data_IF_698349988203
#
_entry.id   IF_698349988203
#
_cell.length_a   1.000
_cell.length_b   1.000
_cell.length_c   1.000
_cell.angle_alpha   90.00
_cell.angle_beta   90.00
_cell.angle_gamma   90.00
#
_symmetry.space_group_name_H-M   'P 1'
#
loop_
_entity.id
_entity.type
_entity.pdbx_description
1 polymer ?
#
# COMPACT_ATOMS: atom_id res chain seq x y z
N UNK A 1 -17.51 -9.70 -8.67
CA UNK A 1 -16.16 -9.38 -9.16
C UNK A 1 -15.54 -9.56 -8.08
N UNK A 2 -14.40 -10.08 -7.99
CA UNK A 2 -13.34 -10.27 -6.81
C UNK A 2 -12.34 -9.29 -7.05
N UNK A 3 -11.99 -8.95 -5.65
CA UNK A 3 -11.39 -8.42 -5.24
C UNK A 3 -9.66 -9.12 -5.88
N UNK A 4 -8.74 -7.85 -6.18
CA UNK A 4 -7.32 -8.63 -6.69
C UNK A 4 -6.34 -8.52 -5.73
N UNK A 5 -5.31 -9.28 -5.41
CA UNK A 5 -4.26 -8.87 -4.68
C UNK A 5 -3.78 -7.80 -4.91
N UNK A 6 -3.54 -7.32 -6.19
CA UNK A 6 -2.71 -6.15 -7.16
C UNK A 6 -3.49 -5.08 -6.07
N UNK A 7 -4.66 -5.12 -6.33
CA UNK A 7 -5.73 -3.56 -5.86
C UNK A 7 -5.56 -3.55 -4.28
N UNK A 8 -5.22 -4.50 -3.61
CA UNK A 8 -4.65 -4.06 -1.83
C UNK A 8 -2.90 -3.48 -2.01
N UNK A 9 -2.13 -4.36 -3.16
CA UNK A 9 -0.49 -3.66 -3.11
C UNK A 9 -0.50 -1.98 -3.36
N UNK A 10 -1.52 -1.68 -4.10
CA UNK A 10 -1.65 -0.61 -4.90
C UNK A 10 -2.83 0.50 -3.92
N UNK A 11 -3.03 0.50 -3.01
CA UNK A 11 -3.57 1.02 -2.00
C UNK A 11 -2.31 1.09 -0.80
N UNK A 12 -2.04 -0.13 -0.02
CA UNK A 12 -0.89 -0.23 0.63
C UNK A 12 0.27 1.03 0.28
N UNK A 13 0.79 0.69 -0.89
CA UNK A 13 1.95 1.58 -1.39
C UNK A 13 1.55 3.00 -1.78
N UNK A 14 0.28 3.16 -2.17
CA UNK A 14 -0.25 4.38 -1.93
C UNK A 14 -0.48 5.20 -0.76
N UNK A 15 -0.70 4.43 0.09
CA UNK A 15 -0.48 4.76 1.76
C UNK A 15 0.88 5.13 2.02
N UNK A 16 1.64 3.99 1.86
CA UNK A 16 2.91 4.30 2.46
C UNK A 16 3.33 5.96 1.49
N UNK A 17 3.44 5.73 0.02
CA UNK A 17 3.89 7.03 -0.13
C UNK A 17 3.47 8.04 0.25
N UNK A 18 2.83 8.66 1.03
CA UNK A 18 2.44 9.67 1.93
C UNK A 18 3.35 9.84 2.71
N UNK A 19 3.92 9.29 3.40
CA UNK A 19 4.96 8.92 4.51
C UNK A 19 6.25 10.15 3.75
N UNK A 20 6.32 10.21 2.33
CA UNK A 20 7.57 11.30 1.44
C UNK A 20 6.88 12.01 1.02
N UNK A 21 5.42 12.39 0.97
CA UNK A 21 4.71 13.64 0.42
C UNK A 21 5.08 15.29 0.90
N UNK A 22 5.17 16.38 0.00
CA UNK A 22 5.16 17.02 0.67
C UNK A 22 4.40 18.32 1.42
N UNK A 23 3.16 17.61 1.35
CA UNK A 23 2.02 18.27 1.89
C UNK A 23 2.38 18.43 3.45
N UNK A 24 2.71 19.90 4.02
CA UNK A 24 2.91 20.03 5.48
C UNK A 24 1.64 19.53 6.38
N UNK A 25 2.02 18.76 7.29
CA UNK A 25 0.77 18.42 8.33
C UNK A 25 1.75 19.12 9.68
N UNK A 26 0.81 19.19 10.68
CA UNK A 26 1.01 19.81 11.76
C UNK A 26 1.69 19.23 12.79
N UNK A 27 2.04 17.90 12.71
CA UNK A 27 2.63 16.64 13.66
C UNK A 27 3.78 15.65 12.46
N UNK A 28 4.81 16.10 11.55
CA UNK A 28 5.44 15.67 10.97
C UNK A 28 6.80 14.40 11.35
N UNK A 29 6.63 14.95 12.87
CA UNK A 29 7.28 13.43 13.56
C UNK A 29 6.93 12.55 13.80
N UNK A 30 5.95 12.56 13.48
CA UNK A 30 4.56 10.96 14.16
C UNK A 30 4.14 10.53 12.26
N UNK A 31 4.54 11.17 11.46
CA UNK A 31 3.96 10.90 9.77
C UNK A 31 4.63 9.64 9.49
N UNK A 32 5.30 9.06 9.74
CA UNK A 32 6.54 8.21 9.18
C UNK A 32 5.20 6.83 10.02
N UNK A 33 5.05 7.25 11.37
CA UNK A 33 4.34 5.86 11.96
C UNK A 33 3.08 5.70 12.20
N UNK A 34 2.24 7.26 11.53
CA UNK A 34 1.04 7.39 11.07
C UNK A 34 0.61 6.61 9.90
N UNK A 35 1.23 6.84 8.97
CA UNK A 35 1.14 6.02 7.59
C UNK A 35 1.46 4.85 7.91
N UNK A 36 2.82 4.32 8.02
CA UNK A 36 2.66 2.55 8.97
C UNK A 36 1.63 2.40 9.10
N UNK A 37 1.00 2.63 10.56
CA UNK A 37 -0.57 2.11 10.67
C UNK A 37 -1.37 2.45 10.31
N UNK A 38 -1.54 3.15 9.48
CA UNK A 38 -2.43 3.52 8.39
C UNK A 38 -2.70 2.26 7.48
N UNK A 39 -1.40 2.28 6.92
CA UNK A 39 -1.08 1.18 5.77
C UNK A 39 -1.45 -0.30 6.46
N UNK A 40 -0.95 -0.85 7.74
CA UNK A 40 -1.45 -2.13 8.60
C UNK A 40 -2.83 -1.70 8.86
N UNK A 41 -3.34 -0.77 9.36
CA UNK A 41 -4.95 -1.15 9.09
C UNK A 41 -6.01 -1.60 7.97
N UNK A 42 -5.04 -0.59 6.71
CA UNK A 42 -5.92 -1.09 5.91
C UNK A 42 -4.98 -2.83 5.17
N UNK A 43 -4.27 -2.95 5.48
CA UNK A 43 -4.37 -4.59 5.19
C UNK A 43 -5.08 -5.15 5.79
N UNK A 44 -5.17 -5.39 6.78
CA UNK A 44 -5.86 -5.83 7.84
C UNK A 44 -7.74 -6.19 7.58
N UNK A 45 -8.22 -4.41 6.92
CA UNK A 45 -8.99 -4.84 6.79
C UNK A 45 -9.74 -5.41 4.83
N UNK A 46 -8.72 -4.98 4.38
CA UNK A 46 -8.73 -5.37 3.11
C UNK A 46 -8.50 -7.26 2.63
N UNK A 47 -7.23 -7.27 3.58
CA UNK A 47 -7.42 -9.27 3.51
C UNK A 47 -8.47 -9.80 4.68
N UNK A 48 -9.15 -9.57 5.30
CA UNK A 48 -10.49 -9.77 5.39
C UNK A 48 -11.25 -9.62 5.25
N UNK A 49 -11.55 -8.75 3.88
CA UNK A 49 -12.76 -8.59 2.90
C UNK A 49 -12.37 -9.64 1.81
N UNK A 50 -10.88 -9.85 1.70
CA UNK A 50 -10.68 -11.29 0.58
C UNK A 50 -11.07 -12.54 1.54
N UNK A 51 -10.65 -12.54 2.78
CA UNK A 51 -11.45 -13.66 3.23
C UNK A 51 -12.68 -13.87 3.38
N UNK A 52 -13.61 -13.08 3.65
CA UNK A 52 -14.99 -12.92 3.28
C UNK A 52 -15.41 -13.74 1.99
N UNK A 53 -14.72 -12.74 0.76
CA UNK A 53 -15.23 -13.33 -0.36
C UNK A 53 -14.92 -14.72 -0.74
N UNK A 54 -13.52 -15.18 -0.05
CA UNK A 54 -13.38 -16.44 -0.70
C UNK A 54 -13.75 -17.67 0.43
N UNK A 55 -14.20 -17.58 1.29
CA UNK A 55 -14.27 -18.56 2.65
C UNK A 55 -15.87 -17.89 3.78
N UNK A 56 -16.52 -16.84 3.44
CA UNK A 56 -17.39 -16.57 4.44
C UNK A 56 -16.96 -16.19 5.80
N UNK A 57 -18.18 -15.16 6.12
CA UNK A 57 -18.08 -13.95 7.44
C UNK A 57 -17.61 -14.69 8.70
N UNK A 58 -17.53 -15.73 8.82
CA UNK A 58 -17.01 -16.47 10.14
C UNK A 58 -15.23 -16.68 9.97
N UNK A 59 -14.69 -16.96 9.14
CA UNK A 59 -13.50 -17.05 8.95
C UNK A 59 -12.35 -15.63 8.98
N UNK A 60 -13.56 -14.71 7.87
CA UNK A 60 -12.90 -13.57 8.02
C UNK A 60 -12.62 -12.46 9.64
N UNK A 61 -14.06 -12.75 10.37
CA UNK A 61 -14.10 -12.31 11.53
C UNK A 61 -13.12 -12.75 12.46
N UNK A 62 -12.92 -14.03 12.87
CA UNK A 62 -11.30 -14.57 13.31
C UNK A 62 -10.45 -14.30 12.95
N UNK A 63 -9.98 -13.85 11.95
CA UNK A 63 -9.00 -13.19 10.87
C UNK A 63 -8.74 -11.74 11.65
N UNK A 64 -10.04 -10.81 11.54
CA UNK A 64 -10.02 -9.48 12.18
C UNK A 64 -10.22 -9.16 13.64
N UNK A 65 -10.37 -10.27 14.18
CA UNK A 65 -10.14 -10.02 15.66
C UNK A 65 -9.27 -10.42 16.26
N UNK A 66 -8.38 -11.27 15.19
CA UNK A 66 -7.06 -11.73 15.68
C UNK A 66 -6.05 -11.12 16.23
N UNK A 67 -4.48 -11.59 16.68
CA UNK A 67 -3.97 -10.73 16.96
C UNK A 67 -2.70 -9.96 15.45
N UNK A 68 -2.45 -9.04 15.12
CA UNK A 68 -1.84 -8.83 14.13
C UNK A 68 -0.27 -7.99 14.53
N UNK A 69 0.52 -8.41 13.39
CA UNK A 69 1.86 -7.30 13.93
C UNK A 69 1.42 -6.31 13.25
N UNK A 70 2.47 -4.78 13.71
CA UNK A 70 2.78 -3.30 12.87
C UNK A 70 2.97 -3.59 11.81
N UNK A 71 2.95 -4.75 11.52
CA UNK A 71 3.76 -4.52 10.16
C UNK A 71 3.51 -5.81 8.66
N UNK A 72 1.99 -6.07 9.40
CA UNK A 72 1.79 -7.24 8.00
C UNK A 72 1.01 -6.11 6.73
N UNK A 73 0.77 -5.02 6.48
CA UNK A 73 1.61 -4.68 5.19
C UNK A 73 2.78 -4.76 4.31
N UNK A 74 3.42 -5.14 4.99
CA UNK A 74 4.65 -6.24 4.09
C UNK A 74 4.59 -7.07 2.84
N UNK A 75 3.11 -7.95 3.68
CA UNK A 75 2.90 -9.20 3.05
C UNK A 75 2.16 -8.55 2.15
N UNK A 76 1.51 -7.45 1.30
CA UNK A 76 1.43 -6.84 0.22
C UNK A 76 2.44 -5.45 -0.70
N UNK A 77 3.42 -5.43 0.21
CA UNK A 77 4.45 -4.84 -0.46
C UNK A 77 5.11 -5.42 -1.74
N UNK A 78 5.10 -4.95 -3.35
CA UNK A 78 5.48 -5.70 -4.21
C UNK A 78 7.20 -4.49 -4.21
N UNK A 79 7.63 -3.89 -3.02
CA UNK A 79 8.72 -3.10 -3.40
C UNK A 79 9.52 -3.89 -2.14
N UNK A 80 10.19 -5.20 -2.91
CA UNK A 80 11.51 -5.86 -1.67
C UNK A 80 12.34 -5.12 -2.19
N UNK A 81 13.38 -3.90 -1.28
CA UNK A 81 14.36 -3.69 -1.47
C UNK A 81 14.45 -2.35 -2.49
N UNK A 82 14.61 -0.93 -2.02
CA UNK A 82 15.34 0.33 -2.60
C UNK A 82 14.85 0.65 -4.57
N UNK A 83 13.51 0.69 -4.14
CA UNK A 83 12.37 1.04 -5.54
C UNK A 83 11.83 1.92 -5.36
N UNK A 84 11.96 3.41 -5.91
CA UNK A 84 11.09 4.48 -5.46
C UNK A 84 9.80 5.07 -5.88
N UNK A 85 8.92 3.83 -5.59
CA UNK A 85 7.46 3.67 -5.77
C UNK A 85 6.82 5.29 -5.95
N UNK A 86 6.43 5.94 -7.15
CA UNK A 86 5.77 7.30 -6.65
C UNK A 86 4.76 7.29 -8.17
N UNK A 87 3.55 7.74 -7.66
CA UNK A 87 2.84 8.24 -8.82
C UNK A 87 3.88 8.42 -10.05
N UNK A 88 3.15 8.08 -11.21
CA UNK A 88 3.60 8.26 -12.38
C UNK A 88 2.37 9.26 -13.43
N UNK A 89 2.32 10.76 -12.91
CA UNK A 89 1.61 11.55 -13.62
C UNK A 89 1.11 11.26 -15.14
N UNK A 90 1.67 11.17 -15.79
CA UNK A 90 1.78 10.40 -17.41
C UNK A 90 0.73 9.10 -17.34
N UNK A 91 0.55 8.43 -16.60
CA UNK A 91 0.00 7.09 -16.70
C UNK A 91 -1.61 6.66 -15.47
N UNK A 92 -1.31 8.05 -14.38
CA UNK A 92 -1.92 7.34 -13.54
C UNK A 92 -1.62 6.46 -12.81
N UNK A 93 -0.13 5.93 -13.23
CA UNK A 93 -0.18 4.74 -12.50
C UNK A 93 1.23 4.65 -11.20
N UNK A 94 0.68 3.88 -10.52
CA UNK A 94 2.12 3.25 -9.13
C UNK A 94 2.96 2.75 -9.89
N UNK A 95 3.52 2.76 -10.52
CA UNK A 95 4.76 1.79 -11.50
C UNK A 95 5.81 1.39 -10.42
N UNK A 96 7.09 0.88 -10.31
CA UNK A 96 8.01 0.79 -9.95
C UNK A 96 9.08 1.60 -11.09
N UNK A 97 9.93 2.77 -10.22
CA UNK A 97 11.11 3.20 -11.40
C UNK A 97 12.16 2.43 -11.49
N UNK A 98 12.36 2.09 -12.87
CA UNK A 98 13.33 1.15 -13.14
C UNK A 98 13.92 2.32 -13.61
N UNK A 99 15.50 2.66 -13.66
CA UNK A 99 16.14 3.82 -14.42
C UNK A 99 15.68 5.09 -14.17
N UNK A 100 15.17 5.88 -12.60
CA UNK A 100 14.39 7.27 -13.57
C UNK A 100 12.86 6.79 -13.99
N UNK A 101 12.68 5.86 -14.82
CA UNK A 101 11.38 5.73 -15.85
C UNK A 101 10.41 5.15 -15.01
N UNK A 102 8.82 5.36 -14.86
CA UNK A 102 7.66 5.08 -15.16
C UNK A 102 8.26 2.88 -15.28
N UNK A 103 8.09 1.85 -14.62
CA UNK A 103 8.07 0.19 -15.37
C UNK A 103 6.53 -0.13 -16.57
N UNK A 104 5.45 1.16 -16.22
CA UNK A 104 4.31 1.09 -17.56
C UNK A 104 4.35 1.35 -18.59
N UNK A 105 4.81 3.20 -18.72
CA UNK A 105 4.47 3.47 -19.74
C UNK A 105 6.20 4.08 -20.03
N UNK A 106 7.26 4.32 -19.43
CA UNK A 106 8.29 4.18 -19.23
C UNK A 106 8.50 5.59 -19.47
N UNK A 107 7.85 6.44 -19.25
CA UNK A 107 8.04 7.91 -18.70
C UNK A 107 8.79 8.35 -17.75
N UNK A 108 10.18 9.33 -18.15
CA UNK A 108 10.68 10.12 -17.05
C UNK A 108 9.98 10.66 -15.94
N UNK A 109 10.24 10.32 -14.83
CA UNK A 109 9.99 11.26 -13.07
C UNK A 109 10.62 12.43 -14.36
N UNK A 110 10.16 13.52 -13.79
CA UNK A 110 10.50 14.94 -13.91
C UNK A 110 10.94 15.46 -12.90
N UNK A 111 12.30 16.16 -12.24
CA UNK A 111 12.55 16.40 -10.88
C UNK A 111 11.63 17.46 -10.51
#
# INVERSE_FOLDING_TARGET
>A
MKMKLTTINQIVEGILSQIKSDTKLPHEDVRETTFKRLANEATIVLKTALICEARGIDEAMEYYTGTHTEDEYQEFRTSVVDYDVSLCENCYCMPHTIDGKCGKCGARKEE
#
